data_IF_531753416661
#
_entry.id   IF_531753416661
#
_cell.length_a   1.000
_cell.length_b   1.000
_cell.length_c   1.000
_cell.angle_alpha   90.00
_cell.angle_beta   90.00
_cell.angle_gamma   90.00
#
_symmetry.space_group_name_H-M   'P 1'
#
loop_
_entity.id
_entity.type
_entity.pdbx_description
1 polymer ?
#
# COMPACT_ATOMS: atom_id res chain seq x y z
N UNK A 1 -2.53 -10.71 -21.85
CA UNK A 1 -1.78 -10.87 -20.48
C UNK A 1 -0.62 -10.06 -20.47
N UNK A 2 0.37 -9.45 -21.27
CA UNK A 2 1.05 -8.17 -20.87
C UNK A 2 0.51 -7.22 -19.85
N UNK A 3 -0.84 -7.03 -20.62
CA UNK A 3 -1.04 -5.51 -19.57
C UNK A 3 -1.84 -6.23 -18.12
N UNK A 4 -1.74 -7.37 -17.68
CA UNK A 4 -1.85 -7.32 -16.43
C UNK A 4 -0.76 -7.49 -15.62
N UNK A 5 0.70 -7.91 -15.85
CA UNK A 5 1.38 -8.63 -15.25
C UNK A 5 2.15 -6.85 -15.05
N UNK A 6 2.38 -6.25 -16.05
CA UNK A 6 3.30 -4.67 -15.55
C UNK A 6 2.88 -4.02 -14.67
N UNK A 7 2.05 -3.91 -14.49
CA UNK A 7 1.09 -3.36 -13.13
C UNK A 7 1.68 -4.13 -12.07
N UNK A 8 1.42 -5.34 -12.29
CA UNK A 8 1.82 -6.12 -11.10
C UNK A 8 2.98 -5.98 -10.71
N UNK A 9 4.11 -6.11 -12.00
CA UNK A 9 5.29 -6.12 -11.59
C UNK A 9 6.10 -4.39 -11.19
N UNK A 10 5.21 -3.65 -11.63
CA UNK A 10 5.45 -2.18 -11.01
C UNK A 10 5.19 -2.24 -9.40
N UNK A 11 4.42 -2.84 -9.14
CA UNK A 11 4.09 -3.19 -7.63
C UNK A 11 4.92 -3.87 -6.57
N UNK A 12 5.51 -5.00 -7.08
CA UNK A 12 6.06 -5.52 -6.77
C UNK A 12 7.61 -4.87 -6.50
N UNK A 13 7.93 -4.27 -7.67
CA UNK A 13 9.40 -3.00 -7.21
C UNK A 13 9.17 -1.70 -6.48
N UNK A 14 7.72 -1.46 -6.31
CA UNK A 14 7.65 -0.50 -5.79
C UNK A 14 7.70 -0.78 -4.33
N UNK A 15 7.02 -1.91 -4.12
CA UNK A 15 6.73 -2.26 -2.56
C UNK A 15 8.22 -2.86 -2.16
N UNK A 16 8.80 -3.74 -2.63
CA UNK A 16 10.35 -3.45 -2.40
C UNK A 16 11.06 -2.51 -1.90
N UNK A 17 11.28 -1.79 -3.08
CA UNK A 17 11.89 0.01 -2.41
C UNK A 17 11.02 0.48 -1.34
N UNK A 18 10.02 0.64 -1.15
CA UNK A 18 9.26 0.72 -0.19
C UNK A 18 9.51 0.46 1.59
N UNK A 19 9.74 -1.06 1.33
CA UNK A 19 9.55 -1.82 2.80
C UNK A 19 11.50 -1.47 2.75
N UNK A 20 12.19 -1.48 1.82
CA UNK A 20 13.84 -1.26 2.30
C UNK A 20 14.03 -0.02 3.02
N UNK A 21 13.43 1.33 2.44
CA UNK A 21 13.63 2.36 2.38
C UNK A 21 12.81 3.03 4.20
N UNK A 22 11.60 1.97 4.29
CA UNK A 22 11.05 2.25 5.54
C UNK A 22 11.68 1.59 7.05
N UNK A 23 12.76 0.49 6.08
CA UNK A 23 13.47 -0.02 7.35
C UNK A 23 14.55 0.73 7.67
N UNK A 24 15.14 1.36 6.70
CA UNK A 24 16.52 1.70 6.62
C UNK A 24 16.55 3.59 7.31
N UNK A 25 15.07 4.05 7.66
CA UNK A 25 14.54 4.91 8.01
C UNK A 25 15.59 5.22 9.59
N UNK A 26 16.12 6.56 10.06
CA UNK A 26 16.98 6.15 11.08
C UNK A 26 15.65 6.56 12.35
N UNK A 27 16.03 5.54 13.51
CA UNK A 27 15.56 5.72 14.90
C UNK A 27 15.19 6.79 15.45
N UNK A 28 16.23 7.59 15.68
CA UNK A 28 16.33 9.04 15.81
C UNK A 28 15.21 10.03 15.11
N UNK A 29 15.29 9.80 13.75
CA UNK A 29 14.17 11.09 12.90
C UNK A 29 12.58 10.68 13.26
N UNK A 30 12.24 12.10 13.43
CA UNK A 30 10.91 11.92 13.58
C UNK A 30 10.34 11.42 12.55
N UNK A 31 9.18 10.67 12.86
CA UNK A 31 8.48 9.69 11.81
C UNK A 31 7.04 10.38 10.80
N UNK A 32 6.73 11.52 11.32
CA UNK A 32 6.18 12.59 10.44
C UNK A 32 6.91 13.48 9.63
N UNK A 33 7.95 13.77 10.49
CA UNK A 33 9.08 14.77 9.68
C UNK A 33 9.09 13.93 8.20
N UNK A 34 9.88 13.01 8.35
CA UNK A 34 10.09 11.81 7.26
C UNK A 34 9.15 11.66 6.15
N UNK A 35 8.00 11.62 6.73
CA UNK A 35 6.56 11.08 5.69
C UNK A 35 6.36 12.46 5.20
N UNK A 36 6.45 13.29 5.93
CA UNK A 36 6.53 14.83 5.42
C UNK A 36 7.22 14.93 4.11
N UNK A 37 8.64 14.78 3.64
CA UNK A 37 9.63 14.49 3.00
C UNK A 37 9.09 14.01 1.51
N UNK A 38 8.54 12.72 2.32
CA UNK A 38 8.26 11.09 1.58
C UNK A 38 7.13 11.80 0.80
N UNK A 39 6.33 12.65 1.41
CA UNK A 39 4.83 13.12 0.68
C UNK A 39 4.76 14.25 -0.25
N UNK A 40 5.98 15.45 -0.10
CA UNK A 40 6.30 16.30 -0.36
C UNK A 40 6.77 15.58 -2.07
N UNK A 41 7.91 14.74 -1.71
CA UNK A 41 8.38 14.16 -2.94
C UNK A 41 7.51 13.63 -4.37
N UNK A 42 6.28 12.78 -3.40
CA UNK A 42 5.39 12.59 -4.32
C UNK A 42 4.03 13.15 -4.70
N UNK A 43 3.87 14.04 -4.32
CA UNK A 43 3.32 15.23 -4.25
C UNK A 43 4.11 15.91 -5.35
N UNK A 44 5.12 16.26 -5.46
CA UNK A 44 5.65 16.79 -6.98
C UNK A 44 5.84 15.94 -8.60
N UNK A 45 6.11 14.34 -7.55
CA UNK A 45 6.37 13.96 -9.29
C UNK A 45 5.34 13.67 -9.66
N UNK A 46 3.94 13.25 -8.80
CA UNK A 46 2.59 12.74 -9.04
C UNK A 46 2.04 14.39 -9.78
N UNK A 47 2.71 15.31 -9.45
CA UNK A 47 1.57 16.41 -9.93
C UNK A 47 2.67 16.56 -11.81
N UNK A 48 4.16 16.51 -11.90
CA UNK A 48 4.39 16.56 -12.59
C UNK A 48 3.85 15.62 -14.07
N UNK A 49 3.68 14.77 -13.15
CA UNK A 49 3.08 13.03 -14.23
C UNK A 49 2.00 13.56 -14.73
N UNK A 50 0.84 14.17 -13.96
CA UNK A 50 -0.38 14.77 -14.37
C UNK A 50 -0.17 15.67 -15.29
N UNK A 51 0.52 17.06 -15.35
CA UNK A 51 0.59 17.90 -16.12
C UNK A 51 0.94 17.94 -17.32
N UNK A 52 1.87 16.37 -17.54
CA UNK A 52 2.49 16.09 -18.42
C UNK A 52 1.61 15.00 -19.00
N UNK A 53 0.50 14.22 -18.41
CA UNK A 53 -0.59 13.64 -19.13
C UNK A 53 -1.52 14.42 -19.52
N UNK A 54 -2.16 15.74 -19.04
CA UNK A 54 -2.86 16.67 -19.30
C UNK A 54 -2.82 17.77 -19.89
N UNK A 55 -3.17 18.26 -20.83
CA UNK A 55 -3.47 19.55 -21.52
C UNK A 55 -3.80 20.74 -20.74
N UNK A 56 -3.10 21.77 -20.82
CA UNK A 56 -2.96 22.64 -19.76
C UNK A 56 -4.70 23.72 -19.49
N UNK A 57 -4.80 23.19 -20.23
CA UNK A 57 -6.47 23.68 -20.59
C UNK A 57 -7.29 23.10 -19.79
N UNK A 58 -7.10 21.75 -19.80
CA UNK A 58 -8.23 20.84 -18.75
C UNK A 58 -7.95 20.21 -17.61
N UNK A 59 -6.73 20.74 -17.12
CA UNK A 59 -6.24 20.65 -15.45
C UNK A 59 -7.32 20.58 -14.50
N UNK A 60 -8.28 21.72 -14.93
CA UNK A 60 -8.72 21.95 -13.66
C UNK A 60 -10.33 21.48 -14.01
N UNK A 61 -10.69 20.84 -15.42
CA UNK A 61 -11.73 20.19 -15.50
C UNK A 61 -11.14 18.81 -15.13
N UNK A 62 -10.37 17.70 -15.36
CA UNK A 62 -10.04 16.57 -14.28
C UNK A 62 -9.68 16.82 -13.11
N UNK A 63 -9.66 18.11 -12.47
CA UNK A 63 -9.31 17.76 -10.75
C UNK A 63 -10.83 18.08 -10.71
N UNK A 64 -12.01 18.37 -11.43
CA UNK A 64 -13.24 18.32 -10.55
C UNK A 64 -14.08 17.14 -10.86
N UNK A 65 -13.23 16.29 -11.41
CA UNK A 65 -13.66 14.65 -11.79
C UNK A 65 -13.61 13.88 -10.66
N UNK A 66 -12.71 14.51 -9.57
CA UNK A 66 -12.49 13.82 -8.32
C UNK A 66 -13.86 13.63 -7.58
N UNK A 67 -13.89 12.77 -6.61
CA UNK A 67 -14.82 12.13 -5.59
C UNK A 67 -13.83 12.45 -4.18
N UNK A 68 -14.83 11.98 -3.09
CA UNK A 68 -13.88 11.88 -1.87
C UNK A 68 -12.99 11.06 -1.52
N UNK A 69 -12.38 10.12 -2.89
CA UNK A 69 -11.78 8.64 -2.06
C UNK A 69 -10.59 9.07 -2.67
N UNK A 70 -9.97 10.37 -3.24
CA UNK A 70 -8.57 10.75 -3.06
C UNK A 70 -7.91 11.16 -1.81
N UNK A 71 -8.95 11.92 -0.73
CA UNK A 71 -8.87 12.29 0.43
C UNK A 71 -9.07 11.44 1.88
N UNK A 72 -9.58 10.60 1.29
CA UNK A 72 -9.77 9.28 2.21
C UNK A 72 -8.47 8.34 1.77
N UNK A 73 -7.99 8.54 0.69
CA UNK A 73 -6.65 7.49 0.31
C UNK A 73 -5.64 8.54 1.23
N UNK A 74 -5.21 9.83 0.81
CA UNK A 74 -4.66 10.56 1.17
C UNK A 74 -4.16 10.09 3.25
N UNK A 75 -5.32 10.08 3.52
CA UNK A 75 -5.27 9.64 5.30
C UNK A 75 -5.16 8.28 5.50
N UNK A 76 -5.53 7.46 4.45
CA UNK A 76 -5.03 5.91 4.74
C UNK A 76 -3.43 6.00 4.67
N UNK A 77 -3.02 5.89 3.46
CA UNK A 77 -2.08 6.20 3.11
C UNK A 77 -0.81 6.60 4.94
N UNK A 78 -1.23 8.08 5.27
CA UNK A 78 -0.25 8.71 5.79
C UNK A 78 -0.15 7.31 7.18
N UNK A 79 -1.56 6.49 7.64
CA UNK A 79 -1.88 5.57 8.35
C UNK A 79 -0.99 4.38 8.48
N UNK A 80 -0.97 3.99 7.01
CA UNK A 80 0.03 2.94 6.59
C UNK A 80 1.38 2.64 6.75
N UNK A 81 1.94 4.31 6.49
CA UNK A 81 3.54 4.53 6.22
C UNK A 81 3.81 4.70 7.63
N UNK A 82 3.35 5.29 8.32
CA UNK A 82 3.51 5.72 9.98
C UNK A 82 3.77 3.90 10.66
N UNK A 83 2.38 3.43 10.31
CA UNK A 83 2.28 1.70 10.71
C UNK A 83 3.39 1.12 10.99
N UNK A 84 4.02 0.69 9.16
CA UNK A 84 5.06 0.55 8.72
C UNK A 84 6.54 0.93 9.03
N UNK A 85 6.88 1.89 9.48
CA UNK A 85 7.98 2.70 10.27
C UNK A 85 8.18 2.39 12.10
N UNK A 86 6.76 2.16 12.67
CA UNK A 86 6.47 2.01 13.60
C UNK A 86 6.96 0.18 14.07
N UNK A 87 6.37 -0.21 13.17
CA UNK A 87 6.78 -1.76 13.01
C UNK A 87 8.17 -2.01 12.89
N UNK A 88 8.59 -1.36 12.20
CA UNK A 88 9.91 -1.70 11.87
C UNK A 88 11.18 -1.32 12.92
N UNK A 89 10.76 0.28 13.38
CA UNK A 89 11.33 0.52 14.93
C UNK A 89 11.13 -0.45 16.14
N UNK A 90 9.96 -1.39 16.46
CA UNK A 90 9.61 -2.24 16.88
C UNK A 90 10.34 -3.89 16.98
N UNK A 91 11.32 -3.57 16.09
CA UNK A 91 12.61 -4.81 15.65
C UNK A 91 11.41 -6.02 14.76
N UNK A 92 10.78 -5.61 14.13
CA UNK A 92 10.03 -6.99 13.75
C UNK A 92 11.44 -6.72 12.05
N UNK A 93 11.51 -7.86 11.69
CA UNK A 93 12.27 -8.15 10.08
C UNK A 93 11.50 -7.70 8.93
N UNK A 94 12.22 -7.22 8.06
CA UNK A 94 11.35 -6.86 6.77
C UNK A 94 10.45 -8.23 5.94
N UNK A 95 11.21 -9.48 6.07
CA UNK A 95 10.52 -10.44 5.54
C UNK A 95 9.63 -10.95 6.26
N UNK A 96 9.25 -10.96 8.01
CA UNK A 96 8.36 -11.28 8.44
C UNK A 96 7.34 -9.81 8.74
N UNK A 97 7.44 -8.82 8.49
CA UNK A 97 6.38 -7.44 8.75
C UNK A 97 5.46 -8.00 7.84
N UNK A 98 6.60 -7.42 6.20
CA UNK A 98 5.56 -7.28 5.04
C UNK A 98 4.71 -8.88 4.77
N UNK A 99 5.51 -9.72 5.16
CA UNK A 99 4.18 -11.01 5.29
C UNK A 99 2.84 -11.01 5.99
N UNK A 100 3.18 -10.87 7.46
CA UNK A 100 2.41 -10.94 8.32
C UNK A 100 0.96 -9.91 7.73
N UNK A 101 1.76 -8.39 7.70
CA UNK A 101 0.71 -7.10 7.30
C UNK A 101 -0.03 -7.73 6.23
N UNK A 102 0.55 -8.20 4.65
CA UNK A 102 -0.06 -8.54 3.74
C UNK A 102 -0.83 -9.54 3.79
N UNK A 103 -0.76 -10.72 4.13
CA UNK A 103 -1.94 -11.48 4.31
C UNK A 103 -2.95 -11.86 5.37
N UNK A 104 -3.05 -10.94 6.45
CA UNK A 104 -3.67 -10.20 7.97
C UNK A 104 -4.52 -8.93 6.81
N UNK A 105 -4.27 -8.13 5.97
CA UNK A 105 -5.15 -7.28 5.08
C UNK A 105 -5.98 -8.43 3.85
N UNK A 106 -5.15 -9.25 3.15
CA UNK A 106 -5.81 -10.27 2.58
C UNK A 106 -7.28 -10.63 3.21
N UNK A 107 -6.96 -11.65 4.10
CA UNK A 107 -7.93 -11.65 5.35
C UNK A 107 -9.23 -10.37 5.19
N UNK A 108 -8.65 -9.31 5.79
CA UNK A 108 -9.91 -8.68 5.96
C UNK A 108 -10.12 -8.07 4.49
N UNK A 109 -9.79 -7.63 3.33
CA UNK A 109 -10.25 -7.46 2.40
C UNK A 109 -11.07 -8.43 1.65
N UNK A 110 -11.10 -9.46 2.11
CA UNK A 110 -12.06 -11.13 1.86
C UNK A 110 -13.64 -10.63 2.48
N UNK A 111 -12.81 -10.08 3.82
CA UNK A 111 -14.79 -9.97 4.50
C UNK A 111 -14.87 -8.59 3.85
N UNK A 112 -14.12 -7.39 3.46
CA UNK A 112 -14.82 -6.37 3.14
C UNK A 112 -15.43 -6.79 1.65
N UNK A 113 -15.02 -7.07 0.57
CA UNK A 113 -14.99 -7.20 -1.00
C UNK A 113 -16.45 -8.21 -0.33
N UNK A 114 -16.54 -9.07 0.30
CA UNK A 114 -17.94 -9.78 0.45
C UNK A 114 -18.78 -8.88 1.10
N UNK A 115 -18.82 -7.58 2.25
CA UNK A 115 -19.92 -7.31 3.04
C UNK A 115 -20.46 -6.05 2.07
N UNK A 116 -19.27 -5.29 1.42
CA UNK A 116 -18.95 -3.98 0.55
C UNK A 116 -19.57 -4.06 -0.58
N UNK A 117 -18.74 -5.00 -1.32
CA UNK A 117 -18.59 -4.82 -2.75
C UNK A 117 -19.46 -6.52 -3.26
N UNK A 118 -20.19 -6.93 -2.50
CA UNK A 118 -21.28 -8.19 -2.31
C UNK A 118 -20.31 -9.10 -3.37
N UNK A 119 -18.85 -9.52 -3.16
CA UNK A 119 -18.66 -10.59 -4.05
C UNK A 119 -18.27 -11.62 -3.47
N UNK A 120 -18.67 -12.97 -4.37
CA UNK A 120 -18.61 -14.07 -4.35
C UNK A 120 -17.50 -14.83 -3.64
N UNK A 121 -17.14 -14.91 -2.39
CA UNK A 121 -16.41 -15.83 -1.94
C UNK A 121 -16.31 -17.21 -2.01
N UNK A 122 -15.12 -17.60 -3.16
CA UNK A 122 -15.42 -19.14 -3.37
C UNK A 122 -14.83 -19.99 -2.13
N UNK A 123 -14.97 -21.92 -2.60
CA UNK A 123 -14.21 -22.12 -1.02
C UNK A 123 -12.64 -22.26 -1.79
N UNK A 124 -12.19 -21.75 -2.72
CA UNK A 124 -10.64 -21.77 -3.39
C UNK A 124 -10.16 -20.64 -2.68
N UNK A 125 -10.60 -19.74 -2.37
CA UNK A 125 -10.08 -18.58 -1.58
C UNK A 125 -10.06 -18.77 -0.37
N UNK A 126 -11.23 -19.61 0.66
CA UNK A 126 -10.92 -19.88 1.80
C UNK A 126 -10.20 -20.73 2.21
N UNK A 127 -9.71 -21.75 1.34
CA UNK A 127 -8.69 -22.70 1.57
C UNK A 127 -7.17 -21.74 1.37
N UNK A 128 -7.20 -21.05 0.25
CA UNK A 128 -6.02 -20.30 0.04
C UNK A 128 -5.44 -19.58 1.57
N UNK A 129 -6.52 -18.70 1.57
CA UNK A 129 -6.33 -18.36 2.99
C UNK A 129 -6.12 -19.47 4.51
N UNK A 130 -6.45 -20.16 4.68
CA UNK A 130 -6.17 -20.60 5.47
C UNK A 130 -4.66 -21.14 5.17
N UNK A 131 -4.18 -21.71 3.96
CA UNK A 131 -3.16 -22.26 3.93
C UNK A 131 -1.71 -21.05 4.30
N UNK A 132 -2.24 -19.63 3.95
CA UNK A 132 -1.64 -18.99 4.07
C UNK A 132 -1.23 -18.24 5.88
N UNK A 133 -2.53 -18.37 6.62
CA UNK A 133 -2.59 -18.56 7.47
C UNK A 133 -1.48 -19.63 8.56
N UNK A 134 -1.73 -20.70 8.13
CA UNK A 134 -0.86 -22.09 8.44
C UNK A 134 0.41 -21.86 7.81
N UNK A 135 1.05 -21.26 7.04
CA UNK A 135 2.49 -20.29 6.55
C UNK A 135 2.61 -19.68 7.39
N UNK A 136 2.17 -18.69 7.98
CA UNK A 136 2.26 -17.26 8.87
C UNK A 136 2.61 -18.41 10.14
N UNK A 137 1.74 -19.10 10.60
CA UNK A 137 2.34 -19.93 12.02
C UNK A 137 3.53 -20.17 12.09
N UNK A 138 3.67 -20.98 10.64
CA UNK A 138 5.36 -21.66 10.58
C UNK A 138 6.67 -20.72 10.67
N UNK A 139 5.96 -18.89 9.81
CA UNK A 139 7.15 -18.41 10.22
C UNK A 139 7.48 -17.81 11.35
N UNK A 140 5.89 -17.44 12.15
CA UNK A 140 6.19 -16.89 13.72
C UNK A 140 6.97 -17.89 14.62
N UNK A 141 7.39 -19.17 14.74
CA UNK A 141 8.01 -19.83 15.27
C UNK A 141 9.65 -19.45 14.95
#
# INVERSE_FOLDING_TARGET
>A
MWNMLLPLLLIIGSNTFYHICAKSMPEDAHTFGALTVTYLIGAVISAAAFVASVRPANVLTELHKLNWAPFVLGLAIVGLEAGNVFLYRAGWKISLGSVVGNISLAVVLLFVGYFLFREQITVRQLIGVAVCALGLFLLAK
#
